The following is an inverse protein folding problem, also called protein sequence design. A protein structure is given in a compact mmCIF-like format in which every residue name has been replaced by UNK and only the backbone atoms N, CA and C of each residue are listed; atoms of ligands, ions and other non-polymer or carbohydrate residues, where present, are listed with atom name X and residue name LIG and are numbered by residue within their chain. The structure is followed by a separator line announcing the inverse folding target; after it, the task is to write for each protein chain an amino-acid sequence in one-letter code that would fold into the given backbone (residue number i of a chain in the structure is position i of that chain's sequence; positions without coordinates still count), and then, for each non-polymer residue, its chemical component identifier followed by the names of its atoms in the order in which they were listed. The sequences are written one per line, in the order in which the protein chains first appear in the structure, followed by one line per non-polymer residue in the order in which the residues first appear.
data_IF_539947129721
#
_entry.id   IF_539947129721
#
_cell.length_a   1.000
_cell.length_b   1.000
_cell.length_c   1.000
_cell.angle_alpha   90.00
_cell.angle_beta   90.00
_cell.angle_gamma   90.00
#
_symmetry.space_group_name_H-M   'P 1'
#
loop_
_entity.id
_entity.type
_entity.pdbx_description
1 polymer ?
#
# COMPACT_ATOMS: atom_id res chain seq x y z
N UNK A 1 -3.99 -0.31 5.64
CA UNK A 1 -4.20 -1.10 5.03
C UNK A 1 -4.20 -0.63 3.31
N UNK A 2 -3.39 -0.48 2.49
CA UNK A 2 -3.69 -0.50 1.01
C UNK A 2 -3.23 -1.63 0.27
N UNK A 3 -3.62 -2.28 -1.25
CA UNK A 3 -3.49 -3.01 -1.96
C UNK A 3 -4.50 -2.57 -3.47
N UNK A 4 -3.30 -2.96 -4.16
CA UNK A 4 -3.11 -2.22 -5.69
C UNK A 4 -2.98 -3.14 -6.64
N UNK A 5 -3.65 -3.86 -7.88
CA UNK A 5 -3.15 -3.98 -9.11
C UNK A 5 -2.22 -2.96 -9.23
N UNK A 6 -1.00 -3.51 -10.38
CA UNK A 6 -0.23 -2.30 -11.55
C UNK A 6 -0.56 -2.74 -12.44
N UNK A 7 -1.67 -1.27 -12.75
CA UNK A 7 -1.83 -1.28 -14.28
C UNK A 7 -1.21 -0.38 -14.79
N UNK A 8 -0.21 -1.03 -16.03
CA UNK A 8 0.72 -0.32 -17.26
C UNK A 8 1.04 0.43 -16.18
N UNK A 9 1.75 -0.08 -15.36
CA UNK A 9 2.89 0.65 -14.45
C UNK A 9 2.60 1.39 -13.66
N UNK A 10 1.17 1.89 -13.30
CA UNK A 10 0.25 2.58 -12.40
C UNK A 10 -0.16 1.93 -11.56
N UNK A 11 -0.75 2.59 -9.89
CA UNK A 11 -1.82 1.95 -9.26
C UNK A 11 -3.43 2.05 -10.13
N UNK A 12 -4.44 0.82 -9.83
CA UNK A 12 -5.62 0.96 -10.34
C UNK A 12 -6.19 2.40 -10.28
N UNK A 13 -7.09 2.37 -11.40
CA UNK A 13 -7.96 3.79 -10.72
C UNK A 13 -8.67 3.64 -9.92
N UNK A 14 -9.14 2.57 -9.03
CA UNK A 14 -9.59 2.63 -8.08
C UNK A 14 -9.12 2.95 -6.98
N UNK A 15 -7.90 3.11 -6.82
CA UNK A 15 -7.46 3.49 -5.41
C UNK A 15 -6.42 5.11 -5.78
N UNK A 16 -6.25 4.77 -6.97
CA UNK A 16 -6.30 6.89 -7.50
C UNK A 16 -7.75 7.03 -6.88
N UNK A 17 -8.51 7.24 -7.37
CA UNK A 17 -9.89 7.69 -6.90
C UNK A 17 -10.42 7.54 -5.46
N UNK A 18 -9.97 6.96 -4.38
CA UNK A 18 -10.27 6.93 -3.63
C UNK A 18 -8.73 7.62 -2.75
N UNK A 19 -7.93 7.92 -3.20
CA UNK A 19 -7.03 8.84 -2.89
C UNK A 19 -7.23 10.29 -3.33
N UNK A 20 -7.51 10.85 -4.34
CA UNK A 20 -8.47 12.10 -4.93
C UNK A 20 -9.69 12.41 -3.84
N UNK A 21 -10.17 11.42 -3.52
CA UNK A 21 -11.62 11.94 -2.77
C UNK A 21 -10.84 12.12 -1.71
N UNK A 22 -10.03 11.29 -0.97
CA UNK A 22 -9.63 12.03 0.36
C UNK A 22 -8.51 12.97 0.54
N UNK A 23 -7.51 12.56 -0.11
CA UNK A 23 -6.19 13.82 -0.10
C UNK A 23 -6.74 14.55 0.73
N UNK A 24 -7.24 15.92 0.75
CA UNK A 24 -7.27 17.21 1.09
C UNK A 24 -8.21 16.97 2.86
N UNK A 25 -9.01 15.75 2.75
CA UNK A 25 -9.47 15.69 4.70
C UNK A 25 -8.37 15.21 5.16
N UNK A 26 -7.66 14.67 4.51
CA UNK A 26 -6.46 13.14 5.45
C UNK A 26 -5.60 13.92 5.78
N UNK A 27 -4.81 15.18 5.01
CA UNK A 27 -3.73 15.87 4.70
C UNK A 27 -2.87 16.67 6.12
N UNK A 28 -4.49 16.96 6.79
CA UNK A 28 -3.88 17.55 8.00
C UNK A 28 -4.25 16.64 9.16
N UNK A 29 -5.46 15.85 8.94
CA UNK A 29 -6.15 14.94 10.22
C UNK A 29 -5.63 13.76 9.98
N UNK A 30 -4.64 13.25 9.62
CA UNK A 30 -3.96 11.64 9.19
C UNK A 30 -2.72 11.59 9.11
N UNK A 31 -2.03 12.56 9.68
CA UNK A 31 -0.42 12.48 9.62
C UNK A 31 -0.12 11.35 10.83
N UNK A 32 1.18 11.11 10.60
CA UNK A 32 1.42 9.71 11.17
C UNK A 32 0.83 8.17 11.02
N UNK A 33 -0.50 8.13 10.32
CA UNK A 33 -1.05 6.95 10.32
C UNK A 33 -0.11 5.87 9.72
N UNK A 34 0.26 4.61 10.24
CA UNK A 34 0.94 3.78 10.22
C UNK A 34 -0.45 2.95 8.58
N UNK A 35 1.08 2.45 7.49
CA UNK A 35 0.12 1.80 6.66
C UNK A 35 0.56 0.88 6.12
N UNK A 36 0.63 -0.44 5.78
CA UNK A 36 1.19 -1.24 4.91
C UNK A 36 0.68 -1.61 3.38
N UNK A 37 1.47 -1.93 2.17
CA UNK A 37 0.91 -2.19 1.40
C UNK A 37 1.63 -2.95 0.57
N UNK A 38 0.37 -3.86 -0.35
CA UNK A 38 0.40 -4.66 -1.56
C UNK A 38 0.15 -4.50 -3.05
N UNK A 39 1.09 -4.76 -3.46
CA UNK A 39 1.12 -4.65 -5.08
C UNK A 39 1.08 -5.99 -6.10
N UNK A 40 -0.26 -6.03 -6.74
CA UNK A 40 0.33 -6.97 -7.72
C UNK A 40 0.48 -6.84 -9.05
N UNK A 41 1.26 -7.72 -10.00
CA UNK A 41 1.15 -7.32 -11.47
C UNK A 41 1.63 -8.55 -12.39
N UNK A 42 1.81 -8.58 -13.50
CA UNK A 42 2.36 -9.72 -14.05
C UNK A 42 3.70 -9.67 -14.66
N UNK A 43 4.25 -7.96 -14.90
CA UNK A 43 5.43 -7.93 -14.64
C UNK A 43 6.26 -7.33 -14.61
N UNK A 44 5.85 -6.18 -14.01
CA UNK A 44 6.36 -5.06 -13.39
C UNK A 44 5.23 -4.38 -12.34
N UNK A 45 5.81 -3.85 -11.12
CA UNK A 45 5.16 -3.21 -9.69
C UNK A 45 5.85 -2.00 -9.61
N UNK A 46 6.84 -1.86 -9.83
CA UNK A 46 7.27 -0.74 -9.53
C UNK A 46 7.45 1.06 -9.70
N UNK A 47 6.12 0.97 -10.52
CA UNK A 47 5.40 2.25 -10.70
C UNK A 47 4.50 2.41 -9.96
N UNK A 48 3.33 1.27 -9.55
CA UNK A 48 2.49 1.32 -8.91
C UNK A 48 2.90 1.35 -7.26
N UNK A 49 4.09 1.17 -7.20
CA UNK A 49 4.63 1.29 -5.89
C UNK A 49 4.85 2.54 -5.21
N UNK A 50 5.84 2.90 -6.68
CA UNK A 50 6.01 4.61 -6.49
C UNK A 50 4.90 5.75 -6.30
N UNK A 51 3.63 5.42 -7.12
CA UNK A 51 2.50 6.05 -7.20
C UNK A 51 2.16 5.91 -5.82
N UNK A 52 1.80 5.15 -5.30
CA UNK A 52 1.02 5.03 -4.08
C UNK A 52 1.68 5.29 -2.69
N UNK A 53 3.51 5.29 -2.55
CA UNK A 53 4.05 5.68 -1.28
C UNK A 53 4.27 6.95 -1.90
N UNK A 54 4.35 7.85 -3.40
CA UNK A 54 4.48 8.85 -3.11
C UNK A 54 3.24 10.20 -2.59
N UNK A 55 1.78 9.29 -3.13
CA UNK A 55 0.70 9.62 -2.19
C UNK A 55 0.71 9.53 -0.55
N UNK A 56 1.18 8.73 -0.30
CA UNK A 56 0.79 8.30 1.25
C UNK A 56 2.06 9.31 1.84
N UNK A 57 2.79 9.57 1.12
CA UNK A 57 4.31 10.66 1.52
C UNK A 57 3.47 11.85 2.10
N UNK A 58 2.68 12.56 0.92
CA UNK A 58 2.12 13.84 0.42
C UNK A 58 0.98 13.80 1.90
N UNK A 59 0.35 12.62 2.18
CA UNK A 59 -0.64 12.72 3.11
C UNK A 59 -0.01 12.40 4.77
N UNK A 60 1.89 12.18 4.83
CA UNK A 60 2.31 12.48 6.06
C UNK A 60 2.31 10.67 6.53
N UNK A 61 1.72 9.91 5.55
CA UNK A 61 1.54 8.56 6.34
C UNK A 61 2.79 8.23 6.43
N UNK A 62 2.67 6.39 7.54
CA UNK A 62 4.18 5.93 7.60
C UNK A 62 4.05 4.62 7.35
N UNK A 63 4.84 4.31 6.00
CA UNK A 63 5.12 2.60 5.84
C UNK A 63 5.48 1.90 6.90
N UNK A 64 4.78 1.02 7.70
CA UNK A 64 5.33 0.74 8.61
C UNK A 64 6.55 -0.95 8.26
N UNK A 65 6.01 -1.28 6.88
CA UNK A 65 6.82 -2.37 6.74
C UNK A 65 6.63 -2.61 5.05
N UNK A 66 8.12 -3.56 4.64
CA UNK A 66 8.40 -2.93 2.58
C UNK A 66 7.12 -3.61 2.08
N UNK A 67 7.18 -2.89 1.12
CA UNK A 67 5.15 -3.20 0.49
C UNK A 67 5.76 -4.92 -0.26
N UNK A 68 4.25 -5.44 -0.50
CA UNK A 68 4.50 -7.43 -0.85
C UNK A 68 4.09 -6.54 -2.03
N UNK A 69 5.37 -6.81 -3.26
CA UNK A 69 5.08 -7.23 -4.49
C UNK A 69 5.08 -8.52 -5.02
N UNK A 70 4.03 -8.83 -5.49
CA UNK A 70 3.55 -10.29 -6.29
C UNK A 70 3.49 -9.81 -8.04
N UNK A 71 4.16 -10.74 -8.45
CA UNK A 71 4.13 -11.30 -10.13
C UNK A 71 4.14 -12.14 -10.31
N UNK A 72 2.73 -12.81 -11.53
CA UNK A 72 2.11 -13.38 -11.79
C UNK A 72 1.16 -14.33 -11.02
N UNK A 73 1.21 -15.46 -11.23
CA UNK A 73 -0.13 -16.35 -10.32
C UNK A 73 0.52 -15.99 -8.78
N UNK A 74 0.03 -15.44 -7.31
CA UNK A 74 0.12 -15.81 -6.07
C UNK A 74 0.58 -17.01 -5.66
N UNK A 75 1.78 -17.31 -5.18
CA UNK A 75 2.12 -18.52 -4.61
C UNK A 75 2.04 -18.75 -3.18
N UNK A 76 2.04 -19.59 -2.18
CA UNK A 76 2.30 -19.69 -0.79
C UNK A 76 3.12 -18.20 -0.20
N UNK A 77 4.48 -18.36 -0.80
CA UNK A 77 5.23 -17.37 -0.32
C UNK A 77 5.41 -16.03 -0.53
N UNK A 78 3.93 -15.90 -1.02
CA UNK A 78 3.14 -14.22 -1.55
C UNK A 78 2.15 -14.10 -0.17
N UNK A 79 1.66 -15.29 -0.13
CA UNK A 79 0.13 -15.38 1.06
C UNK A 79 1.12 -15.03 2.26
N UNK A 80 2.13 -16.11 2.40
CA UNK A 80 2.88 -15.28 3.78
C UNK A 80 3.68 -13.98 4.10
N UNK A 81 4.15 -13.80 2.90
CA UNK A 81 4.42 -12.51 3.37
C UNK A 81 3.23 -11.41 3.54
N UNK A 82 2.08 -11.46 2.81
CA UNK A 82 0.98 -11.07 2.81
C UNK A 82 0.51 -11.00 4.51
N UNK A 83 0.75 -12.41 4.44
CA UNK A 83 0.32 -12.24 6.22
C UNK A 83 1.14 -11.86 7.29
N UNK A 84 2.65 -11.64 6.71
CA UNK A 84 3.67 -10.99 7.75
C UNK A 84 3.28 -9.46 7.90
N UNK A 85 3.20 -8.98 6.46
CA UNK A 85 2.64 -7.74 6.45
C UNK A 85 1.47 -7.37 7.22
N UNK A 86 0.35 -7.92 7.54
CA UNK A 86 -1.01 -7.65 7.99
C UNK A 86 -0.73 -8.22 9.61
N UNK A 87 0.36 -8.77 9.92
CA UNK A 87 0.94 -9.05 11.21
C UNK A 87 1.39 -7.39 12.10
N UNK A 88 2.36 -7.18 10.73
CA UNK A 88 3.17 -5.94 11.50
C UNK A 88 2.29 -4.76 11.73
N UNK A 89 1.34 -4.66 10.80
CA UNK A 89 0.61 -3.33 10.13
C UNK A 89 -0.22 -3.52 12.00
N UNK A 90 -0.66 -5.04 12.73
CA UNK A 90 -1.44 -4.55 13.55
C UNK A 90 -1.23 -4.71 15.03
N UNK A 91 0.22 -5.22 14.64
CA UNK A 91 1.23 -4.91 15.84
C UNK A 91 1.65 -3.94 15.86
N UNK A 92 1.87 -2.68 15.13
CA UNK A 92 2.07 -1.43 14.60
C UNK A 92 0.97 -0.46 15.97
N UNK A 93 -0.65 -1.07 15.89
CA UNK A 93 -1.83 -0.27 16.31
C UNK A 93 -2.18 -0.77 17.06
N UNK A 94 -1.77 -1.95 18.11
CA UNK A 94 -2.05 -2.59 18.85
C UNK A 94 -1.94 -1.81 20.15
N UNK A 95 -2.81 -1.43 20.81
CA UNK A 95 -2.49 -1.20 22.58
C UNK A 95 -1.50 -1.59 23.39
N UNK A 96 -0.34 -0.95 23.83
CA UNK A 96 0.44 -1.71 24.83
C UNK A 96 0.13 -2.23 25.84
#
# INVERSE_FOLDING_TARGET
MLGTPANIGYMSGALKHWFDTIYYVCADEKRGLPYGLWVHGNLDVRGAVDSVTTIAEGLGWQQVAEPVDVLGTPDKAARDRCYELGAVVAATIAPG
#
